data_IF_548460201389
#
_entry.id   IF_548460201389
#
_cell.length_a   1.000
_cell.length_b   1.000
_cell.length_c   1.000
_cell.angle_alpha   90.00
_cell.angle_beta   90.00
_cell.angle_gamma   90.00
#
_symmetry.space_group_name_H-M   'P 1'
#
loop_
_entity.id
_entity.type
_entity.pdbx_description
1 polymer ?
#
# COMPACT_ATOMS: atom_id res chain seq x y z
N UNK A 1 -62.91 50.82 52.88
CA UNK A 1 -61.24 51.40 52.12
C UNK A 1 -60.51 50.71 51.52
N UNK A 2 -60.26 51.41 50.13
CA UNK A 2 -58.83 50.46 49.62
C UNK A 2 -58.31 49.14 49.91
N UNK A 3 -57.72 48.30 49.32
CA UNK A 3 -57.36 48.30 47.93
C UNK A 3 -56.95 46.77 47.63
N UNK A 4 -56.33 46.17 46.24
CA UNK A 4 -55.99 44.68 45.85
C UNK A 4 -54.62 44.54 45.59
N UNK A 5 -53.97 43.53 45.64
CA UNK A 5 -52.88 42.78 45.70
C UNK A 5 -52.74 41.96 44.87
N UNK A 6 -51.60 42.20 43.78
CA UNK A 6 -51.77 41.56 42.78
C UNK A 6 -51.25 40.36 42.52
N UNK A 7 -52.03 39.29 41.48
CA UNK A 7 -51.50 38.18 41.39
C UNK A 7 -50.51 38.40 39.84
N UNK A 8 -49.25 38.14 39.88
CA UNK A 8 -48.52 38.40 38.79
C UNK A 8 -48.61 37.14 37.81
N UNK A 9 -48.98 37.50 36.77
CA UNK A 9 -49.56 36.54 35.17
C UNK A 9 -48.32 35.82 34.79
N UNK A 10 -48.25 34.34 35.39
CA UNK A 10 -47.18 33.60 34.45
C UNK A 10 -47.55 33.58 32.90
N UNK A 11 -46.82 34.13 31.89
CA UNK A 11 -46.98 33.96 30.58
C UNK A 11 -46.77 32.55 30.25
N UNK A 12 -47.48 31.54 29.37
CA UNK A 12 -46.86 30.54 29.00
C UNK A 12 -45.46 30.78 27.36
N UNK A 13 -44.71 29.75 28.07
CA UNK A 13 -43.60 29.99 26.43
C UNK A 13 -44.46 29.27 25.50
N UNK A 14 -43.59 30.18 24.36
CA UNK A 14 -44.40 29.69 23.14
C UNK A 14 -43.70 28.55 22.62
N UNK A 15 -44.69 27.71 21.79
CA UNK A 15 -44.47 26.24 21.56
C UNK A 15 -43.11 26.02 20.38
N UNK A 16 -42.97 27.32 19.83
CA UNK A 16 -41.15 27.10 19.30
C UNK A 16 -40.21 26.72 19.77
N UNK A 17 -40.31 27.63 21.27
CA UNK A 17 -38.86 27.71 21.71
C UNK A 17 -38.77 26.55 22.64
N UNK A 18 -39.62 25.59 22.63
CA UNK A 18 -39.83 24.42 23.60
C UNK A 18 -39.35 23.64 22.21
N UNK A 19 -39.74 23.58 20.91
CA UNK A 19 -39.12 22.12 20.01
C UNK A 19 -37.78 22.79 19.66
N UNK A 20 -37.25 24.11 19.60
CA UNK A 20 -35.76 24.65 19.87
C UNK A 20 -34.56 23.97 20.85
N UNK A 21 -35.62 23.99 21.95
CA UNK A 21 -34.60 23.79 22.56
C UNK A 21 -34.68 21.95 22.85
N UNK A 22 -35.64 21.55 22.27
CA UNK A 22 -35.87 19.78 22.24
C UNK A 22 -34.56 19.70 21.05
N UNK A 23 -34.59 20.18 20.22
CA UNK A 23 -34.15 19.92 18.97
C UNK A 23 -32.25 20.02 19.51
N UNK A 24 -31.92 21.08 20.00
CA UNK A 24 -30.26 21.51 20.50
C UNK A 24 -30.44 20.04 21.60
N UNK A 25 -30.99 19.90 22.44
CA UNK A 25 -31.25 18.79 23.56
C UNK A 25 -30.91 17.39 22.63
N UNK A 26 -31.53 16.99 21.37
CA UNK A 26 -31.37 15.91 20.45
C UNK A 26 -29.74 15.88 20.26
N UNK A 27 -29.31 16.71 19.74
CA UNK A 27 -28.12 17.22 18.93
C UNK A 27 -26.68 16.94 19.76
N UNK A 28 -27.25 17.41 21.31
CA UNK A 28 -25.68 17.23 21.89
C UNK A 28 -25.75 15.90 22.55
N UNK A 29 -27.12 14.59 22.25
CA UNK A 29 -27.29 13.55 23.02
C UNK A 29 -26.77 12.71 21.97
N UNK A 30 -26.66 12.95 20.53
CA UNK A 30 -26.07 12.16 19.68
C UNK A 30 -24.89 11.52 19.75
N UNK A 31 -24.79 9.96 19.23
CA UNK A 31 -23.60 9.10 19.91
C UNK A 31 -22.49 9.29 18.93
N UNK A 32 -22.95 10.15 17.24
CA UNK A 32 -22.06 10.52 16.48
C UNK A 32 -21.10 11.70 17.16
N UNK A 33 -19.96 12.10 16.94
CA UNK A 33 -19.53 13.40 17.13
C UNK A 33 -20.12 14.12 16.00
N UNK A 34 -20.78 15.11 16.12
CA UNK A 34 -21.12 15.99 15.18
C UNK A 34 -21.00 17.85 15.82
N UNK A 35 -20.67 18.53 14.35
CA UNK A 35 -20.72 19.66 14.59
C UNK A 35 -21.15 20.51 13.44
N UNK A 36 -21.69 21.78 13.84
CA UNK A 36 -22.46 22.39 12.75
C UNK A 36 -21.68 24.06 13.01
N UNK A 37 -21.01 24.72 11.65
CA UNK A 37 -21.12 25.87 11.16
C UNK A 37 -21.78 26.74 10.68
N UNK A 38 -21.74 27.91 11.46
CA UNK A 38 -22.48 28.93 10.51
C UNK A 38 -21.88 29.35 9.18
N UNK A 39 -22.30 30.47 8.25
CA UNK A 39 -21.99 30.86 7.02
C UNK A 39 -20.39 31.10 7.20
N UNK A 40 -19.99 32.02 8.27
CA UNK A 40 -18.92 32.67 8.27
C UNK A 40 -17.68 31.42 9.38
N UNK A 41 -18.27 30.71 9.14
CA UNK A 41 -17.56 29.34 9.63
C UNK A 41 -17.27 29.47 11.49
N UNK A 42 -18.05 29.89 12.06
CA UNK A 42 -18.28 29.85 13.34
C UNK A 42 -18.90 28.73 13.87
N UNK A 43 -18.35 28.23 15.02
CA UNK A 43 -19.04 26.80 15.61
C UNK A 43 -20.65 27.22 16.56
N UNK A 44 -21.50 26.76 16.03
CA UNK A 44 -22.99 26.77 16.38
C UNK A 44 -23.27 25.77 17.14
N UNK A 45 -22.60 24.37 16.88
CA UNK A 45 -22.84 23.16 17.77
C UNK A 45 -21.62 22.33 18.00
N UNK A 46 -21.75 22.20 19.16
CA UNK A 46 -20.15 21.17 19.19
C UNK A 46 -20.85 20.20 20.12
N UNK A 47 -21.00 19.11 20.10
CA UNK A 47 -22.15 18.01 20.87
C UNK A 47 -21.18 17.30 21.63
N UNK A 48 -21.61 16.62 22.97
CA UNK A 48 -20.55 15.70 23.79
C UNK A 48 -19.90 14.49 23.20
N UNK A 49 -20.20 14.02 21.75
CA UNK A 49 -19.38 12.76 20.87
C UNK A 49 -18.53 13.70 20.67
N UNK A 50 -18.22 14.52 19.79
CA UNK A 50 -17.35 15.55 19.56
C UNK A 50 -16.26 15.93 20.80
N UNK A 51 -16.61 16.11 21.98
CA UNK A 51 -15.80 16.76 23.71
C UNK A 51 -15.28 15.62 23.73
N UNK A 52 -15.91 14.06 23.86
CA UNK A 52 -15.57 12.86 23.56
C UNK A 52 -14.11 11.77 22.89
N UNK A 53 -14.45 12.93 22.02
CA UNK A 53 -13.53 12.44 20.74
C UNK A 53 -11.98 13.09 20.59
N UNK A 54 -12.70 14.55 20.90
CA UNK A 54 -11.77 15.36 20.77
C UNK A 54 -10.59 15.86 22.11
N UNK A 55 -11.27 15.78 23.25
CA UNK A 55 -11.48 16.27 23.81
C UNK A 55 -11.44 17.93 24.62
N UNK A 56 -11.75 18.52 23.46
CA UNK A 56 -11.95 19.66 23.28
C UNK A 56 -13.24 20.17 23.80
N UNK A 57 -13.70 20.89 24.88
CA UNK A 57 -15.10 21.19 25.53
C UNK A 57 -15.96 21.94 24.40
N UNK A 58 -16.90 21.84 24.22
CA UNK A 58 -17.89 22.75 23.29
C UNK A 58 -17.90 24.78 23.66
N UNK A 59 -17.71 24.64 25.11
CA UNK A 59 -16.90 25.87 25.43
C UNK A 59 -15.74 26.35 24.92
N UNK A 60 -15.12 25.76 24.76
CA UNK A 60 -13.44 26.52 23.85
C UNK A 60 -13.63 27.22 22.47
N UNK A 61 -15.03 26.18 21.62
CA UNK A 61 -14.96 26.11 20.23
C UNK A 61 -16.12 27.06 19.70
N UNK A 62 -17.21 27.06 20.13
CA UNK A 62 -18.41 27.49 19.88
C UNK A 62 -18.15 29.25 19.94
N UNK A 63 -18.86 29.59 18.88
CA UNK A 63 -18.57 31.31 18.46
C UNK A 63 -17.90 31.28 17.96
N UNK A 64 -16.22 30.29 17.70
CA UNK A 64 -15.30 30.77 17.23
C UNK A 64 -15.12 30.06 16.15
N UNK A 65 -14.21 30.39 14.99
CA UNK A 65 -13.53 29.38 13.69
C UNK A 65 -11.86 28.44 14.21
N UNK A 66 -12.02 28.24 15.80
CA UNK A 66 -10.82 27.31 15.68
C UNK A 66 -11.14 25.97 16.02
N UNK A 67 -11.83 25.09 15.32
CA UNK A 67 -12.45 23.90 15.32
C UNK A 67 -11.27 23.12 15.24
N UNK A 68 -10.75 23.87 14.01
CA UNK A 68 -9.46 22.75 13.43
C UNK A 68 -8.64 22.19 14.51
N UNK A 69 -8.39 23.20 15.26
CA UNK A 69 -7.60 22.92 16.84
C UNK A 69 -8.10 21.34 17.26
N UNK A 70 -9.31 20.77 16.97
CA UNK A 70 -9.47 19.81 17.54
C UNK A 70 -9.23 18.40 16.67
N UNK A 71 -8.26 19.06 15.41
CA UNK A 71 -8.44 17.76 15.01
C UNK A 71 -6.90 17.73 14.24
N UNK A 72 -6.47 18.71 13.90
CA UNK A 72 -5.16 19.50 13.67
C UNK A 72 -3.80 19.61 14.64
N UNK A 73 -2.83 19.65 14.36
CA UNK A 73 -1.82 20.26 15.35
C UNK A 73 -2.01 21.45 14.33
N UNK A 74 -1.42 21.70 12.63
CA UNK A 74 -1.64 23.18 11.93
C UNK A 74 -2.39 23.24 11.80
N UNK A 75 -2.68 24.90 11.37
CA UNK A 75 -3.81 25.78 11.00
C UNK A 75 -4.00 25.23 9.33
N UNK A 76 -5.69 24.49 9.42
CA UNK A 76 -6.06 24.27 8.03
C UNK A 76 -7.37 24.35 8.23
N UNK A 77 -8.11 23.87 7.41
CA UNK A 77 -9.81 24.39 6.75
C UNK A 77 -10.02 22.74 7.65
N UNK A 78 -11.34 22.17 8.12
CA UNK A 78 -11.75 21.18 8.31
C UNK A 78 -12.87 21.49 6.69
N UNK A 79 -13.34 20.02 7.02
CA UNK A 79 -14.27 19.97 5.20
C UNK A 79 -15.49 20.53 5.52
N UNK A 80 -16.33 20.69 6.49
CA UNK A 80 -17.76 21.64 6.95
C UNK A 80 -16.42 23.28 6.45
N UNK A 81 -15.59 23.81 6.78
CA UNK A 81 -15.26 25.07 6.34
C UNK A 81 -15.21 25.23 4.39
N UNK A 82 -14.80 23.70 3.69
CA UNK A 82 -14.36 24.01 2.41
C UNK A 82 -15.79 23.85 1.80
N UNK A 83 -16.79 23.27 2.74
CA UNK A 83 -18.59 23.21 2.23
C UNK A 83 -18.82 24.94 2.39
N UNK A 84 -18.61 25.32 3.94
CA UNK A 84 -19.19 26.45 3.73
C UNK A 84 -19.04 27.42 2.58
N UNK A 85 -17.14 27.34 2.34
CA UNK A 85 -16.75 28.34 1.14
C UNK A 85 -17.13 28.28 -0.18
N UNK A 86 -17.82 26.90 -0.25
CA UNK A 86 -17.97 26.41 -1.84
C UNK A 86 -16.92 26.07 -2.24
N UNK A 87 -15.95 25.82 -2.23
CA UNK A 87 -14.72 25.46 -2.38
C UNK A 87 -14.04 23.25 -2.67
N UNK A 88 -14.83 23.04 -3.27
CA UNK A 88 -14.78 21.46 -3.63
C UNK A 88 -13.73 21.33 -4.14
N UNK A 89 -13.00 22.35 -4.97
CA UNK A 89 -11.52 21.94 -5.82
C UNK A 89 -10.20 22.28 -5.01
N UNK A 90 -10.95 22.34 -3.27
CA UNK A 90 -9.17 22.79 -2.64
C UNK A 90 -9.20 21.06 -1.81
N UNK A 91 -10.49 20.24 -2.27
CA UNK A 91 -10.47 18.46 -1.05
C UNK A 91 -9.26 18.36 -1.61
N UNK A 92 -8.24 17.75 -2.75
CA UNK A 92 -7.19 17.29 -3.23
C UNK A 92 -6.06 17.94 -2.51
N UNK A 93 -5.95 18.74 -1.66
CA UNK A 93 -4.92 19.68 -1.27
C UNK A 93 -5.05 18.83 0.21
N UNK A 94 -5.98 18.76 1.03
CA UNK A 94 -6.17 18.61 2.13
C UNK A 94 -6.79 17.15 2.19
N UNK A 95 -7.47 16.33 1.10
CA UNK A 95 -7.45 14.95 1.35
C UNK A 95 -7.14 14.13 0.61
N UNK A 96 -6.70 13.14 1.02
CA UNK A 96 -5.89 11.92 0.02
C UNK A 96 -6.91 11.00 -0.69
N UNK A 97 -8.12 10.43 0.43
CA UNK A 97 -9.60 10.34 -0.01
C UNK A 97 -11.09 10.98 -0.05
N UNK A 98 -11.25 11.39 -0.84
CA UNK A 98 -12.44 12.15 -1.01
C UNK A 98 -13.33 11.87 -2.06
N UNK A 99 -14.57 12.08 -1.99
CA UNK A 99 -15.86 11.50 -2.91
C UNK A 99 -17.02 12.95 -2.84
N UNK A 100 -16.93 13.74 -3.98
CA UNK A 100 -18.27 15.03 -4.31
C UNK A 100 -19.40 14.12 -4.19
N UNK A 101 -20.64 14.52 -3.13
CA UNK A 101 -21.61 14.40 -3.64
C UNK A 101 -21.93 12.90 -3.44
N UNK A 102 -22.05 12.37 -1.91
CA UNK A 102 -22.61 11.08 -1.22
C UNK A 102 -23.90 10.73 -2.09
N UNK A 103 -24.31 9.47 -1.71
CA UNK A 103 -25.61 8.79 -2.41
C UNK A 103 -26.73 9.64 -2.21
N UNK A 104 -27.03 10.44 -1.59
CA UNK A 104 -28.00 11.37 -1.41
C UNK A 104 -28.05 12.63 -1.58
N UNK A 105 -26.88 12.73 -2.56
CA UNK A 105 -27.09 14.55 -3.43
C UNK A 105 -26.60 15.69 -2.54
N UNK A 106 -26.50 15.91 -1.24
CA UNK A 106 -26.31 16.86 -0.65
C UNK A 106 -25.17 17.21 0.16
N UNK A 107 -23.67 16.54 -0.28
CA UNK A 107 -22.63 16.71 0.93
C UNK A 107 -21.41 16.22 0.58
N UNK A 108 -20.22 16.15 0.67
CA UNK A 108 -19.26 15.71 0.80
C UNK A 108 -18.59 14.60 1.67
N UNK A 109 -17.99 13.71 1.65
CA UNK A 109 -17.33 12.73 1.89
C UNK A 109 -15.50 12.77 1.92
N UNK A 110 -14.74 12.93 3.32
CA UNK A 110 -13.59 12.35 2.94
C UNK A 110 -12.91 11.32 3.94
N UNK A 111 -11.83 10.89 3.72
CA UNK A 111 -11.49 10.46 4.77
C UNK A 111 -9.68 10.75 5.08
N UNK A 112 -9.52 10.88 6.19
CA UNK A 112 -8.02 11.15 6.89
C UNK A 112 -7.69 10.77 8.23
N UNK A 113 -5.95 10.78 8.77
CA UNK A 113 -5.67 10.75 9.30
C UNK A 113 -5.79 12.20 10.37
N UNK A 114 -6.40 12.11 11.38
CA UNK A 114 -6.68 13.62 12.51
C UNK A 114 -5.50 13.18 13.66
N UNK A 115 -5.45 13.87 13.83
CA UNK A 115 -4.42 13.89 15.30
C UNK A 115 -5.14 14.58 16.46
N UNK A 116 -5.85 14.09 17.36
CA UNK A 116 -6.62 14.97 18.81
C UNK A 116 -5.71 15.21 19.18
N UNK A 117 -5.18 16.86 19.09
CA UNK A 117 -3.32 17.11 19.82
C UNK A 117 -3.76 17.42 21.20
N UNK A 118 -5.08 17.84 21.75
CA UNK A 118 -5.53 17.26 23.50
C UNK A 118 -5.03 16.14 24.27
N UNK A 119 -5.87 15.18 22.97
CA UNK A 119 -5.17 13.73 23.81
C UNK A 119 -4.33 13.17 23.56
N UNK A 120 -3.15 13.46 22.46
CA UNK A 120 -2.73 13.21 22.03
C UNK A 120 -2.39 11.62 21.25
N UNK A 121 -3.63 11.63 20.79
CA UNK A 121 -4.17 10.74 19.93
C UNK A 121 -4.43 10.54 18.08
N UNK A 122 -4.29 9.77 17.66
CA UNK A 122 -3.96 9.49 16.53
C UNK A 122 -5.78 8.53 15.59
N UNK A 123 -5.88 9.33 14.88
CA UNK A 123 -7.56 8.11 14.42
C UNK A 123 -7.81 8.82 13.80
N UNK A 124 -8.02 7.64 12.24
CA UNK A 124 -8.51 7.53 11.00
C UNK A 124 -10.01 7.61 10.59
N UNK A 125 -10.23 9.24 10.16
CA UNK A 125 -12.00 9.66 10.69
C UNK A 125 -12.29 9.50 8.81
N UNK A 126 -13.41 8.71 8.80
CA UNK A 126 -14.27 9.47 7.93
C UNK A 126 -15.21 10.65 8.13
N UNK A 127 -15.02 11.56 7.22
CA UNK A 127 -16.17 13.04 7.66
C UNK A 127 -16.89 12.98 6.07
N UNK A 128 -18.26 13.35 6.57
CA UNK A 128 -19.45 13.60 6.08
C UNK A 128 -19.46 14.78 6.01
N UNK A 129 -19.80 15.87 5.50
CA UNK A 129 -20.32 17.44 5.72
C UNK A 129 -21.18 18.18 4.47
N UNK A 130 -22.60 18.39 4.85
CA UNK A 130 -23.22 18.53 4.23
C UNK A 130 -24.20 20.34 4.39
N UNK A 131 -24.17 21.25 3.59
CA UNK A 131 -25.06 22.16 3.66
C UNK A 131 -26.27 22.12 3.65
N UNK A 132 -26.45 23.41 4.55
CA UNK A 132 -28.13 23.59 5.47
C UNK A 132 -28.66 24.16 4.49
N UNK A 133 -30.04 25.01 3.93
CA UNK A 133 -29.78 25.81 3.45
C UNK A 133 -31.46 26.62 3.68
N UNK A 134 -31.63 27.81 3.61
CA UNK A 134 -33.20 28.21 3.90
C UNK A 134 -34.12 27.92 2.70
N UNK A 135 -35.46 28.01 2.65
CA UNK A 135 -36.27 27.89 1.86
C UNK A 135 -36.05 28.55 0.11
N UNK A 136 -35.22 30.28 0.44
CA UNK A 136 -34.77 30.91 -0.13
C UNK A 136 -33.43 30.33 -0.88
N UNK A 137 -32.76 28.92 -0.40
CA UNK A 137 -31.49 28.62 -0.99
C UNK A 137 -30.39 29.16 -0.73
N UNK A 138 -30.53 30.00 0.53
CA UNK A 138 -29.36 30.82 1.10
C UNK A 138 -28.60 29.54 2.32
N UNK A 139 -27.33 29.45 2.34
CA UNK A 139 -26.84 28.45 3.17
C UNK A 139 -26.97 29.27 4.66
N UNK A 140 -27.59 27.98 5.70
CA UNK A 140 -27.45 28.91 7.01
C UNK A 140 -26.70 28.12 7.58
N UNK A 141 -26.27 26.80 7.40
CA UNK A 141 -25.56 26.11 7.88
C UNK A 141 -24.41 25.23 7.30
N UNK A 142 -23.24 24.66 8.30
CA UNK A 142 -23.15 23.50 7.57
C UNK A 142 -23.08 22.44 8.62
N UNK A 143 -23.16 21.07 8.45
CA UNK A 143 -23.01 19.78 9.71
C UNK A 143 -22.51 19.01 8.91
N UNK A 144 -21.06 18.83 9.77
CA UNK A 144 -19.85 18.16 10.08
C UNK A 144 -20.50 17.07 10.79
N UNK A 145 -20.20 15.51 10.15
CA UNK A 145 -20.46 14.33 10.82
C UNK A 145 -19.00 12.97 10.96
N UNK A 146 -18.23 12.77 12.34
CA UNK A 146 -17.12 11.78 12.48
C UNK A 146 -17.08 10.52 12.25
N UNK A 147 -16.69 9.75 11.77
CA UNK A 147 -17.23 8.55 12.38
C UNK A 147 -15.30 7.87 12.30
N UNK A 148 -15.25 7.45 13.46
CA UNK A 148 -13.55 6.43 13.64
C UNK A 148 -13.40 5.25 12.83
N UNK A 149 -12.88 4.96 12.30
CA UNK A 149 -12.18 3.48 11.39
C UNK A 149 -10.69 3.35 11.49
N UNK A 150 -10.30 4.08 13.00
CA UNK A 150 -8.96 3.33 13.08
C UNK A 150 -8.72 1.82 13.19
N UNK A 151 -9.79 1.31 13.61
CA UNK A 151 -9.34 -0.34 13.47
C UNK A 151 -9.57 -0.88 12.37
N UNK A 152 -10.26 -0.40 11.37
CA UNK A 152 -10.70 -1.03 10.18
C UNK A 152 -9.02 -0.31 9.42
N UNK A 153 -9.07 0.80 9.13
CA UNK A 153 -7.55 0.89 8.18
C UNK A 153 -6.72 0.47 9.03
N UNK A 154 -6.05 0.06 10.44
CA UNK A 154 -5.05 -0.55 10.93
C UNK A 154 -5.32 -2.22 10.14
N UNK A 155 -6.31 -2.88 10.35
CA UNK A 155 -6.70 -4.47 10.00
C UNK A 155 -6.24 -4.20 8.61
N UNK A 156 -6.70 -3.43 7.63
CA UNK A 156 -6.75 -3.40 6.32
C UNK A 156 -4.83 -3.31 5.68
N UNK A 157 -4.63 -2.29 6.66
CA UNK A 157 -3.00 -1.75 6.87
C UNK A 157 -2.18 -3.77 6.90
N UNK A 158 -2.32 -3.96 7.94
CA UNK A 158 -2.25 -5.31 8.78
C UNK A 158 -2.37 -6.43 7.65
N UNK A 159 -3.82 -6.70 7.03
CA UNK A 159 -4.06 -7.22 5.81
C UNK A 159 -2.89 -7.24 4.75
N UNK A 160 -2.78 -5.85 4.44
CA UNK A 160 -2.17 -5.65 2.87
C UNK A 160 -0.41 -6.01 3.60
N UNK A 161 0.16 -5.71 4.67
CA UNK A 161 1.10 -6.25 5.16
C UNK A 161 1.40 -8.14 5.05
N UNK A 162 0.65 -8.94 5.65
CA UNK A 162 0.32 -9.97 5.72
C UNK A 162 0.71 -10.14 4.04
N UNK A 163 -0.15 -9.82 3.17
CA UNK A 163 -0.02 -10.13 1.51
C UNK A 163 1.23 -9.62 1.12
N UNK A 164 2.66 -9.20 2.16
CA UNK A 164 3.19 -9.07 0.93
C UNK A 164 4.41 -10.23 1.16
N UNK A 165 4.18 -11.20 2.08
CA UNK A 165 5.01 -12.62 1.86
C UNK A 165 4.29 -13.61 1.08
N UNK A 166 5.05 -14.47 0.78
CA UNK A 166 4.78 -15.99 0.71
C UNK A 166 4.46 -17.04 1.83
N UNK A 167 3.65 -17.47 2.08
CA UNK A 167 3.23 -18.26 2.43
C UNK A 167 3.54 -19.44 2.84
N UNK A 168 4.30 -20.28 1.91
CA UNK A 168 5.39 -21.32 2.21
C UNK A 168 6.72 -21.14 2.54
N UNK A 169 7.59 -19.81 2.46
CA UNK A 169 8.91 -19.46 2.38
C UNK A 169 9.22 -18.45 3.37
N UNK A 170 7.88 -17.77 3.39
CA UNK A 170 8.49 -16.48 4.02
C UNK A 170 8.74 -15.30 3.71
N UNK A 171 9.66 -15.53 2.18
CA UNK A 171 9.73 -14.43 1.40
C UNK A 171 8.84 -13.66 0.64
N UNK A 172 9.36 -12.33 0.42
CA UNK A 172 8.59 -11.36 -0.55
C UNK A 172 8.05 -12.75 -1.47
N UNK A 173 6.57 -12.04 -1.24
CA UNK A 173 5.98 -12.84 -2.70
C UNK A 173 5.97 -11.80 -3.77
N UNK A 174 5.43 -12.35 -5.03
CA UNK A 174 5.50 -11.60 -6.59
C UNK A 174 4.44 -10.30 -6.49
N UNK A 175 3.57 -9.89 -5.64
CA UNK A 175 3.20 -8.75 -5.36
C UNK A 175 4.47 -7.42 -5.03
N UNK A 176 4.42 -8.14 -3.77
CA UNK A 176 5.72 -7.84 -3.05
C UNK A 176 7.13 -7.21 -4.18
N UNK A 177 7.30 -8.03 -5.54
CA UNK A 177 8.63 -7.94 -6.16
C UNK A 177 8.60 -6.99 -7.00
N UNK A 178 6.78 -6.81 -7.49
CA UNK A 178 6.49 -5.99 -8.37
C UNK A 178 6.78 -4.23 -8.29
N UNK A 179 6.08 -4.15 -7.06
CA UNK A 179 6.00 -3.37 -6.73
C UNK A 179 7.55 -2.47 -5.89
N UNK A 180 8.28 -3.64 -5.49
CA UNK A 180 9.68 -2.90 -4.66
C UNK A 180 10.36 -2.91 -6.67
N UNK A 181 9.67 -3.76 -7.65
CA UNK A 181 10.90 -3.10 -9.32
C UNK A 181 10.77 -1.93 -9.60
N UNK A 182 9.27 -1.20 -9.38
CA UNK A 182 8.70 -0.41 -9.96
C UNK A 182 9.96 0.91 -8.93
N UNK A 183 9.78 1.08 -7.62
CA UNK A 183 9.95 1.50 -6.83
C UNK A 183 11.64 1.69 -6.58
N UNK A 184 12.01 0.60 -6.95
CA UNK A 184 14.16 1.16 -6.89
C UNK A 184 14.36 1.39 -8.33
N UNK A 185 13.55 1.01 -9.72
CA UNK A 185 13.79 1.64 -10.73
C UNK A 185 13.67 3.03 -10.77
N UNK A 186 12.23 3.54 -10.14
CA UNK A 186 12.47 4.86 -10.07
C UNK A 186 13.74 6.06 -9.10
N UNK A 187 14.16 5.01 -7.72
CA UNK A 187 15.12 5.39 -6.97
C UNK A 187 16.46 5.61 -8.42
N UNK A 188 16.82 4.49 -9.16
CA UNK A 188 17.73 4.21 -9.93
C UNK A 188 17.71 4.92 -11.19
N UNK A 189 16.48 5.63 -11.24
CA UNK A 189 16.83 6.91 -12.15
C UNK A 189 16.99 8.09 -11.60
N UNK A 190 16.58 8.66 -10.47
CA UNK A 190 17.77 9.75 -9.88
C UNK A 190 18.67 9.56 -9.51
N UNK A 191 19.15 8.32 -8.83
CA UNK A 191 20.25 8.47 -8.52
C UNK A 191 21.98 7.94 -9.66
N UNK A 192 20.95 7.62 -10.94
CA UNK A 192 21.47 7.35 -12.03
C UNK A 192 22.58 5.99 -11.89
N UNK A 193 22.66 4.78 -10.78
CA UNK A 193 22.86 3.58 -10.45
C UNK A 193 22.43 2.37 -10.93
N UNK A 194 23.60 1.78 -11.70
CA UNK A 194 22.74 0.26 -12.02
C UNK A 194 21.80 -0.21 -10.85
N UNK A 195 20.81 -1.23 -11.75
CA UNK A 195 20.09 -2.29 -10.58
C UNK A 195 20.48 -3.42 -11.82
N UNK A 196 20.72 -4.46 -10.61
CA UNK A 196 20.27 -5.89 -11.31
C UNK A 196 19.11 -6.83 -10.61
N UNK A 197 19.06 -7.80 -11.54
CA UNK A 197 18.20 -8.65 -11.24
C UNK A 197 18.24 -9.98 -11.09
N UNK A 198 18.03 -11.00 -10.37
CA UNK A 198 18.22 -12.40 -10.19
C UNK A 198 16.96 -12.80 -10.81
N UNK A 199 17.05 -13.77 -11.67
CA UNK A 199 15.42 -14.59 -11.56
C UNK A 199 15.96 -16.64 -11.82
N UNK A 200 15.66 -17.26 -10.84
CA UNK A 200 15.98 -18.34 -10.51
C UNK A 200 14.85 -19.35 -10.24
N UNK A 201 15.55 -20.83 -10.82
CA UNK A 201 14.41 -21.69 -10.71
C UNK A 201 14.90 -23.25 -10.63
N UNK A 202 14.49 -23.48 -9.87
CA UNK A 202 14.70 -25.47 -9.29
C UNK A 202 14.25 -26.27 -10.31
N UNK A 203 15.75 -26.49 -10.63
CA UNK A 203 15.80 -27.59 -12.15
C UNK A 203 15.10 -28.73 -11.37
N UNK A 204 14.33 -29.25 -12.73
CA UNK A 204 12.93 -30.42 -13.01
C UNK A 204 12.32 -30.51 -11.15
N UNK A 205 12.28 -29.68 -10.83
CA UNK A 205 10.94 -29.58 -9.78
C UNK A 205 9.67 -30.23 -9.99
N UNK A 206 9.23 -30.11 -10.90
CA UNK A 206 8.00 -31.35 -11.12
C UNK A 206 8.42 -32.43 -10.96
N UNK A 207 9.65 -33.69 -11.37
CA UNK A 207 10.14 -34.00 -11.13
C UNK A 207 10.41 -34.76 -10.27
N UNK A 208 10.85 -33.88 -9.44
CA UNK A 208 11.04 -34.15 -7.85
C UNK A 208 9.77 -34.37 -6.88
N UNK A 209 8.50 -33.45 -6.93
CA UNK A 209 7.75 -33.60 -6.54
C UNK A 209 6.52 -34.91 -6.78
N UNK A 210 7.16 -35.26 -8.66
CA UNK A 210 6.67 -36.66 -8.62
C UNK A 210 7.11 -37.49 -8.34
N UNK A 211 8.34 -37.77 -7.86
CA UNK A 211 8.88 -38.50 -7.38
C UNK A 211 8.83 -39.09 -5.65
N UNK A 212 8.90 -37.83 -4.87
CA UNK A 212 9.17 -37.54 -3.31
C UNK A 212 7.90 -36.54 -2.42
N UNK A 213 6.37 -36.52 -3.63
CA UNK A 213 5.59 -36.00 -3.03
C UNK A 213 5.60 -34.33 -3.05
N UNK A 214 4.58 -33.96 -2.66
CA UNK A 214 4.13 -32.37 -2.65
C UNK A 214 4.91 -31.81 -1.13
N UNK A 215 4.89 -32.58 -0.34
CA UNK A 215 5.48 -32.25 1.15
C UNK A 215 6.93 -31.97 1.11
N UNK A 216 7.69 -32.99 0.42
CA UNK A 216 9.33 -32.90 -0.18
C UNK A 216 9.53 -31.66 -0.60
N UNK A 217 8.55 -31.58 -1.79
CA UNK A 217 8.59 -30.55 -2.43
C UNK A 217 8.47 -28.98 -1.90
N UNK A 218 7.86 -28.72 -1.04
CA UNK A 218 7.57 -27.74 0.18
C UNK A 218 8.62 -27.65 1.23
N UNK A 219 9.50 -28.80 1.53
CA UNK A 219 10.76 -28.73 2.56
C UNK A 219 11.77 -28.30 1.39
N UNK A 220 12.00 -28.66 0.30
CA UNK A 220 12.97 -28.57 -0.95
C UNK A 220 12.98 -26.97 -0.68
N UNK A 221 12.00 -26.46 -1.44
CA UNK A 221 11.29 -25.00 -1.69
C UNK A 221 11.58 -24.05 -0.04
N UNK A 222 11.64 -24.58 0.61
CA UNK A 222 11.89 -23.89 1.98
C UNK A 222 13.79 -23.44 2.21
N UNK A 223 14.00 -24.73 1.73
CA UNK A 223 15.45 -24.57 1.86
C UNK A 223 16.02 -24.42 0.99
N UNK A 224 15.54 -23.85 -0.47
CA UNK A 224 16.01 -22.93 -1.67
C UNK A 224 15.69 -21.73 -0.88
N UNK A 225 14.67 -21.57 -0.43
CA UNK A 225 14.32 -19.68 0.26
C UNK A 225 15.43 -19.24 1.10
N UNK A 226 16.06 -20.36 2.07
CA UNK A 226 16.68 -20.02 3.39
C UNK A 226 18.01 -19.64 2.74
N UNK A 227 18.56 -20.29 1.37
CA UNK A 227 19.17 -20.33 0.96
C UNK A 227 19.73 -19.14 0.38
N UNK A 228 18.48 -18.65 -0.94
CA UNK A 228 18.07 -16.98 -1.47
C UNK A 228 17.88 -15.92 -0.23
N UNK A 229 17.54 -15.92 0.86
CA UNK A 229 17.27 -15.17 1.43
C UNK A 229 18.59 -14.38 2.54
N UNK A 230 20.32 -15.56 2.32
CA UNK A 230 20.94 -15.32 3.56
C UNK A 230 22.33 -14.51 2.23
N UNK A 231 21.36 -13.91 0.65
CA UNK A 231 21.96 -13.04 -0.03
C UNK A 231 21.69 -11.80 -0.47
N UNK A 232 19.91 -11.80 -0.10
CA UNK A 232 19.59 -10.77 0.10
C UNK A 232 19.51 -9.93 1.69
N UNK A 233 21.14 -9.20 1.48
CA UNK A 233 21.55 -8.66 2.98
C UNK A 233 21.51 -6.98 3.25
N UNK A 234 21.22 -6.38 1.86
CA UNK A 234 21.45 -4.76 1.93
C UNK A 234 19.74 -4.51 2.27
N UNK A 235 19.91 -3.28 2.95
CA UNK A 235 18.41 -2.61 3.25
C UNK A 235 17.67 -3.09 2.07
N UNK A 236 17.94 -2.54 0.94
CA UNK A 236 16.97 -1.97 -0.37
C UNK A 236 17.72 -3.71 -0.88
N UNK A 237 18.01 -4.90 -0.65
CA UNK A 237 18.00 -5.86 -1.27
C UNK A 237 16.49 -6.61 -1.08
N UNK A 238 15.80 -7.71 -1.70
CA UNK A 238 15.05 -8.56 -1.81
C UNK A 238 14.91 -9.66 -2.35
N UNK A 239 14.56 -10.31 -2.10
CA UNK A 239 14.51 -11.48 -2.11
C UNK A 239 12.62 -12.21 -2.20
N UNK A 240 12.33 -12.87 -3.31
CA UNK A 240 11.18 -13.05 -3.54
C UNK A 240 10.85 -14.24 -3.83
N UNK A 241 10.24 -15.03 -3.38
CA UNK A 241 8.80 -16.30 -4.42
C UNK A 241 8.51 -15.75 -5.68
N UNK A 242 8.39 -16.02 -6.89
CA UNK A 242 7.90 -15.03 -7.70
C UNK A 242 6.68 -16.25 -7.85
N UNK A 243 6.62 -17.47 -8.20
CA UNK A 243 5.49 -18.14 -8.41
C UNK A 243 5.82 -19.63 -8.57
N UNK A 244 5.46 -21.18 -7.59
CA UNK A 244 5.71 -21.70 -8.14
C UNK A 244 7.15 -22.45 -7.54
N UNK A 245 8.33 -22.49 -8.46
CA UNK A 245 9.47 -23.17 -8.15
C UNK A 245 10.64 -22.05 -8.36
N UNK A 246 9.95 -20.89 -9.02
CA UNK A 246 10.66 -19.40 -9.04
C UNK A 246 10.78 -18.67 -8.11
N UNK A 247 12.11 -18.32 -7.78
CA UNK A 247 12.76 -17.07 -7.38
C UNK A 247 12.90 -15.73 -7.85
N UNK A 248 12.81 -14.51 -7.31
CA UNK A 248 13.58 -13.55 -7.78
C UNK A 248 14.19 -12.75 -7.19
N UNK A 249 15.52 -12.00 -7.22
CA UNK A 249 15.84 -10.80 -6.25
C UNK A 249 16.27 -9.56 -6.97
N UNK A 250 15.83 -8.59 -6.44
CA UNK A 250 16.04 -6.91 -6.74
C UNK A 250 17.88 -6.96 -5.98
N UNK A 251 18.25 -6.49 -6.77
CA UNK A 251 19.80 -6.17 -6.21
C UNK A 251 19.84 -4.40 -6.77
N UNK A 252 19.63 -3.82 -5.76
CA UNK A 252 19.69 -1.79 -6.56
C UNK A 252 21.33 -1.87 -6.03
N UNK A 253 21.93 -0.11 -6.84
CA UNK A 253 23.01 -0.03 -7.30
C UNK A 253 24.27 -1.20 -7.22
N UNK A 254 23.86 -1.98 -8.61
CA UNK A 254 24.59 -3.14 -8.50
C UNK A 254 24.75 -3.65 -9.70
N UNK A 255 25.91 -4.01 -10.08
CA UNK A 255 26.27 -4.35 -11.60
C UNK A 255 26.34 -5.66 -12.21
N UNK A 256 26.07 -6.57 -13.32
CA UNK A 256 26.13 -7.26 -13.80
C UNK A 256 27.29 -8.12 -13.48
N UNK A 257 28.30 -8.05 -12.77
CA UNK A 257 29.62 -9.07 -12.64
C UNK A 257 29.36 -9.76 -11.12
N UNK A 258 28.88 -8.31 -10.09
CA UNK A 258 28.85 -8.24 -8.69
C UNK A 258 27.42 -9.41 -8.57
N UNK A 259 26.53 -9.38 -9.90
CA UNK A 259 25.14 -9.79 -9.57
C UNK A 259 25.24 -11.56 -10.18
N UNK A 260 26.39 -11.55 -10.82
CA UNK A 260 26.57 -12.48 -11.40
C UNK A 260 27.57 -13.70 -10.40
N UNK A 261 28.45 -12.98 -9.03
CA UNK A 261 28.58 -13.62 -8.47
C UNK A 261 27.75 -14.16 -7.30
N UNK A 262 26.75 -13.37 -7.09
CA UNK A 262 25.92 -13.47 -5.96
C UNK A 262 24.67 -14.75 -6.67
N UNK A 263 24.54 -14.47 -7.73
CA UNK A 263 23.87 -15.79 -8.56
C UNK A 263 24.40 -17.23 -8.48
N UNK A 264 26.23 -17.14 -8.77
CA UNK A 264 27.02 -18.53 -8.51
C UNK A 264 26.86 -18.97 -7.21
N UNK A 265 27.00 -17.81 -6.30
CA UNK A 265 27.09 -18.15 -5.21
C UNK A 265 25.93 -19.06 -4.42
N UNK A 266 24.44 -18.38 -4.50
CA UNK A 266 23.36 -18.91 -4.24
C UNK A 266 23.38 -20.23 -4.95
N UNK A 267 23.35 -20.50 -6.34
CA UNK A 267 23.79 -21.72 -7.01
C UNK A 267 24.60 -22.65 -6.33
N UNK A 268 25.71 -22.34 -6.10
CA UNK A 268 26.62 -23.65 -5.29
C UNK A 268 25.94 -23.83 -3.58
N UNK A 269 25.48 -22.93 -3.23
CA UNK A 269 25.10 -23.15 -2.46
C UNK A 269 23.91 -24.01 -2.01
N UNK A 270 23.16 -23.85 -3.26
CA UNK A 270 21.57 -25.24 -2.53
C UNK A 270 22.35 -26.30 -3.43
N UNK A 271 23.30 -26.69 -4.00
CA UNK A 271 24.16 -27.66 -4.68
C UNK A 271 25.05 -28.38 -3.60
N UNK A 272 25.49 -27.37 -2.80
CA UNK A 272 26.11 -27.87 -1.58
C UNK A 272 24.95 -28.35 -0.40
N UNK A 273 24.01 -28.12 -0.14
CA UNK A 273 22.58 -28.74 0.31
C UNK A 273 22.62 -30.40 0.21
N UNK A 274 23.29 -30.78 -0.68
CA UNK A 274 23.21 -31.90 -1.28
C UNK A 274 21.58 -32.82 -1.47
N UNK A 275 21.06 -31.83 -1.49
CA UNK A 275 19.32 -32.28 -1.30
C UNK A 275 18.99 -33.86 -2.24
N UNK A 276 18.86 -34.99 -2.12
CA UNK A 276 18.98 -35.83 -3.23
C UNK A 276 18.05 -35.72 -4.23
N UNK A 277 18.07 -35.22 -5.44
CA UNK A 277 16.84 -35.29 -6.71
C UNK A 277 16.34 -36.81 -6.92
N UNK A 278 16.86 -37.87 -7.13
CA UNK A 278 16.49 -39.51 -7.38
C UNK A 278 15.77 -39.48 -8.43
N UNK A 279 15.27 -38.59 -9.53
CA UNK A 279 14.59 -38.84 -10.71
C UNK A 279 15.67 -38.81 -12.12
N UNK A 280 14.95 -39.66 -12.88
CA UNK A 280 16.28 -40.36 -14.48
C UNK A 280 15.79 -39.14 -15.15
N UNK A 281 17.09 -38.93 -15.32
CA UNK A 281 17.95 -37.38 -15.71
C UNK A 281 17.72 -35.95 -15.55
N UNK A 282 17.80 -36.28 -14.13
CA UNK A 282 17.57 -35.12 -13.31
C UNK A 282 19.02 -34.43 -12.70
N UNK A 283 19.85 -35.27 -12.51
CA UNK A 283 21.24 -35.43 -11.69
C UNK A 283 20.84 -35.92 -10.24
N UNK A 284 21.62 -36.43 -9.52
CA UNK A 284 22.25 -37.06 -7.75
C UNK A 284 21.30 -35.82 -7.46
N UNK A 285 21.35 -34.71 -7.41
CA UNK A 285 20.96 -33.35 -6.70
C UNK A 285 20.20 -32.33 -6.95
N UNK A 286 19.33 -31.60 -5.98
CA UNK A 286 18.76 -30.75 -6.40
C UNK A 286 19.43 -29.57 -6.99
N UNK A 287 19.59 -28.63 -8.47
CA UNK A 287 20.36 -27.23 -8.70
C UNK A 287 19.62 -26.18 -9.10
N UNK A 288 20.17 -25.26 -9.48
CA UNK A 288 19.25 -23.99 -10.12
C UNK A 288 19.96 -23.47 -11.30
N UNK A 289 18.88 -23.23 -11.81
CA UNK A 289 19.18 -22.30 -12.99
C UNK A 289 19.39 -21.16 -12.91
N UNK A 290 20.10 -20.24 -13.21
CA UNK A 290 20.05 -18.72 -12.94
C UNK A 290 20.07 -17.69 -14.09
N UNK A 291 19.09 -16.54 -14.17
CA UNK A 291 19.41 -16.02 -15.26
C UNK A 291 19.61 -14.42 -14.36
N UNK A 292 20.49 -13.54 -15.18
CA UNK A 292 20.90 -12.17 -14.48
C UNK A 292 20.45 -11.36 -15.53
N UNK A 293 20.04 -10.60 -15.47
CA UNK A 293 20.41 -9.11 -15.79
C UNK A 293 20.93 -7.47 -15.09
N UNK A 294 21.41 -7.02 -15.66
CA UNK A 294 21.88 -5.43 -14.99
C UNK A 294 21.61 -4.51 -16.17
N UNK A 295 21.02 -3.41 -15.71
CA UNK A 295 20.89 -1.76 -16.50
C UNK A 295 21.25 -1.05 -15.52
N UNK A 296 21.89 0.25 -16.07
CA UNK A 296 21.90 1.56 -15.77
C UNK A 296 20.22 2.12 -16.58
N UNK A 297 19.18 3.06 -15.46
CA UNK A 297 18.36 3.49 -16.62
C UNK A 297 18.58 4.40 -17.31
N UNK A 298 19.77 4.90 -17.55
CA UNK A 298 20.12 5.68 -18.61
C UNK A 298 20.30 4.90 -20.25
N UNK A 299 20.64 4.05 -19.83
CA UNK A 299 20.77 3.03 -20.85
C UNK A 299 19.55 3.01 -21.99
N UNK A 300 19.93 2.95 -23.59
CA UNK A 300 18.36 3.04 -24.70
C UNK A 300 17.28 1.68 -24.42
N UNK A 301 16.53 1.85 -24.09
CA UNK A 301 14.87 0.94 -24.08
C UNK A 301 15.37 0.61 -22.87
N UNK A 302 16.01 0.83 -21.40
CA UNK A 302 16.21 0.58 -20.13
C UNK A 302 14.55 1.19 -19.48
N UNK A 303 13.68 -0.18 -18.99
CA UNK A 303 12.82 -0.29 -18.87
C UNK A 303 12.95 -1.63 -17.23
N UNK A 304 11.70 -1.34 -16.06
CA UNK A 304 11.84 -1.98 -15.14
C UNK A 304 10.97 -3.69 -15.93
N UNK A 305 10.01 -3.68 -17.19
CA UNK A 305 9.90 -4.69 -17.23
C UNK A 305 10.69 -4.92 -18.56
N UNK A 306 11.35 -4.36 -19.49
CA UNK A 306 12.77 -4.93 -20.20
C UNK A 306 13.87 -5.41 -19.04
N UNK A 307 14.29 -5.19 -17.86
CA UNK A 307 15.25 -5.52 -16.56
C UNK A 307 14.81 -7.21 -16.74
N UNK A 308 13.43 -7.15 -16.19
CA UNK A 308 12.55 -8.72 -15.85
C UNK A 308 12.70 -9.39 -17.14
N UNK A 309 11.78 -9.10 -18.08
CA UNK A 309 12.36 -9.82 -19.41
C UNK A 309 14.01 -10.21 -20.20
N UNK A 310 14.44 -9.58 -19.89
CA UNK A 310 16.07 -10.07 -19.77
C UNK A 310 16.90 -10.94 -18.79
N UNK A 311 16.74 -11.29 -17.93
CA UNK A 311 16.59 -11.76 -16.69
C UNK A 311 15.88 -13.15 -17.27
N UNK A 312 14.64 -13.33 -16.98
CA UNK A 312 13.55 -14.44 -18.04
C UNK A 312 14.48 -14.85 -19.02
N UNK A 313 14.75 -14.05 -20.01
CA UNK A 313 15.31 -14.60 -21.57
C UNK A 313 16.75 -15.42 -21.19
N UNK A 314 17.96 -14.64 -20.00
CA UNK A 314 18.83 -15.64 -19.96
C UNK A 314 18.85 -16.61 -18.97
N UNK A 315 17.30 -16.72 -17.72
CA UNK A 315 17.26 -18.27 -17.33
C UNK A 315 16.72 -19.14 -17.91
N UNK A 316 15.60 -18.89 -19.18
CA UNK A 316 15.36 -19.48 -20.24
C UNK A 316 16.75 -19.92 -21.13
N UNK A 317 17.63 -19.26 -21.14
CA UNK A 317 18.49 -20.29 -22.03
C UNK A 317 19.79 -20.93 -20.53
N UNK A 318 20.01 -20.58 -19.28
CA UNK A 318 20.51 -21.36 -18.86
C UNK A 318 19.61 -22.94 -18.85
N UNK A 319 18.35 -23.09 -18.60
CA UNK A 319 17.46 -24.26 -18.68
C UNK A 319 17.48 -25.11 -20.01
N UNK A 320 17.83 -24.08 -21.13
CA UNK A 320 18.04 -25.25 -22.29
C UNK A 320 19.63 -25.44 -22.55
N UNK A 321 20.98 -24.40 -21.99
CA UNK A 321 22.26 -25.14 -22.01
C UNK A 321 22.92 -26.22 -21.09
N UNK A 322 21.54 -26.56 -20.70
CA UNK A 322 22.21 -28.07 -19.50
C UNK A 322 21.86 -27.60 -18.15
N UNK A 323 21.36 -26.49 -17.56
CA UNK A 323 20.67 -26.32 -16.38
C UNK A 323 21.99 -26.35 -15.29
N UNK A 324 22.18 -25.69 -13.70
CA UNK A 324 22.67 -26.07 -13.43
C UNK A 324 23.68 -24.70 -13.43
N UNK A 325 23.52 -23.76 -13.71
CA UNK A 325 24.41 -22.87 -13.86
C UNK A 325 23.74 -21.54 -14.19
N UNK A 326 24.47 -20.30 -14.32
CA UNK A 326 24.16 -18.97 -14.26
C UNK A 326 24.30 -18.60 -15.39
N UNK A 327 23.68 -17.44 -16.48
CA UNK A 327 23.59 -16.59 -17.77
C UNK A 327 23.56 -15.54 -17.23
N UNK A 328 24.30 -14.23 -17.61
CA UNK A 328 23.98 -13.16 -17.85
C UNK A 328 23.18 -12.70 -19.25
N UNK A 329 22.14 -11.77 -18.92
CA UNK A 329 21.87 -11.35 -20.51
C UNK A 329 22.80 -9.99 -21.19
N UNK A 330 23.74 -9.80 -20.55
CA UNK A 330 24.62 -9.09 -21.34
C UNK A 330 25.89 -10.39 -22.00
N UNK A 331 25.75 -11.07 -21.55
CA UNK A 331 26.65 -12.15 -21.97
C UNK A 331 26.36 -13.12 -22.88
N UNK A 332 24.92 -13.31 -23.04
CA UNK A 332 23.87 -14.42 -23.70
C UNK A 332 24.41 -14.84 -25.52
N UNK A 333 24.75 -13.62 -26.41
CA UNK A 333 25.62 -13.86 -27.68
C UNK A 333 26.80 -14.79 -27.20
N UNK A 334 27.48 -14.83 -26.60
CA UNK A 334 28.64 -15.01 -26.18
C UNK A 334 28.77 -16.76 -25.49
N UNK A 335 27.78 -17.11 -24.94
CA UNK A 335 27.43 -18.31 -24.36
C UNK A 335 26.89 -19.38 -25.79
N UNK A 336 25.52 -18.49 -26.70
CA UNK A 336 25.21 -19.04 -27.41
C UNK A 336 26.99 -19.50 -28.40
N UNK A 337 27.54 -18.69 -29.11
CA UNK A 337 28.72 -18.53 -29.90
C UNK A 337 29.61 -19.87 -28.99
N UNK A 338 29.82 -20.07 -27.77
CA UNK A 338 30.93 -20.75 -27.42
C UNK A 338 30.29 -21.94 -27.80
N UNK A 339 28.96 -22.60 -27.22
CA UNK A 339 28.50 -23.60 -28.03
C UNK A 339 28.60 -23.87 -29.43
N UNK A 340 28.43 -22.79 -30.03
CA UNK A 340 28.69 -23.01 -31.77
C UNK A 340 30.12 -24.36 -31.90
N UNK A 341 30.71 -23.48 -31.37
CA UNK A 341 32.31 -24.52 -31.58
C UNK A 341 32.22 -25.92 -31.04
N UNK A 342 31.63 -26.19 -30.21
CA UNK A 342 31.19 -27.61 -29.58
C UNK A 342 30.36 -28.18 -30.59
N UNK A 343 29.40 -27.82 -31.69
CA UNK A 343 28.77 -28.77 -32.46
C UNK A 343 27.03 -28.57 -32.62
N UNK A 344 26.77 -27.33 -32.30
CA UNK A 344 24.60 -27.13 -31.92
C UNK A 344 24.54 -25.88 -32.83
N UNK A 345 23.24 -26.32 -33.47
CA UNK A 345 22.85 -24.88 -34.60
C UNK A 345 21.98 -23.75 -33.54
N UNK A 346 22.40 -22.72 -33.51
CA UNK A 346 21.59 -21.84 -32.98
C UNK A 346 19.65 -21.57 -33.52
N UNK A 347 18.69 -21.20 -32.71
CA UNK A 347 17.99 -21.20 -33.18
C UNK A 347 16.93 -19.75 -33.01
N UNK A 348 16.62 -18.80 -33.69
CA UNK A 348 16.14 -17.64 -33.71
C UNK A 348 14.83 -17.40 -32.31
N UNK A 349 14.73 -16.41 -32.54
CA UNK A 349 13.86 -15.49 -31.45
C UNK A 349 12.49 -15.96 -31.67
N UNK A 350 11.37 -16.57 -30.97
CA UNK A 350 10.17 -16.82 -30.86
C UNK A 350 9.62 -16.36 -29.58
N UNK A 351 8.59 -15.32 -29.83
CA UNK A 351 8.24 -14.57 -28.66
C UNK A 351 6.98 -15.60 -28.34
N UNK A 352 6.65 -14.79 -27.27
CA UNK A 352 6.09 -15.93 -26.00
C UNK A 352 4.31 -14.97 -26.36
N UNK A 353 3.26 -16.14 -26.73
CA UNK A 353 1.69 -16.13 -26.67
C UNK A 353 1.78 -16.02 -25.19
N UNK A 354 0.85 -14.86 -25.12
CA UNK A 354 0.22 -14.83 -23.34
C UNK A 354 -1.35 -15.35 -23.64
N UNK A 355 -1.17 -15.66 -22.56
CA UNK A 355 -2.44 -16.99 -21.92
C UNK A 355 -3.21 -15.97 -21.20
#
# INVERSE_FOLDING_TARGET
>A
MAKPGKGASKTPARPVDVADSYAVRLMQHLVVPTFVIDPRRRVVIWNRACERLTGVAASEVIGTTKHWQAFYETKRPCLADLVALDRPEQLPEFYSEYAARGHNGLGFSAENWCVMPKLGSQLYLAIDAGPIHDEAGHLIAVVETLRDLTDQKRAESALKELATKDGLTGLSNRRSFDQMLQAEWARAQRTQKPMALLFVDVDHFKQFNDRHGHQSGDECLRAVAAVVSRHAVRPLDLASRYGGEEFALILPDMDCDAACAIADEIRRAVMALAIAHGAEGAGDHVTLSVGVASRLPSEADASPDRLLGLADEALYAAKRLGRNRVICAERLLAEFAGLARDGEPVPGHLGRKSA
#
